data_IF_488395751358
#
_entry.id   IF_488395751358
#
_cell.length_a   1.000
_cell.length_b   1.000
_cell.length_c   1.000
_cell.angle_alpha   90.00
_cell.angle_beta   90.00
_cell.angle_gamma   90.00
#
_symmetry.space_group_name_H-M   'P 1'
#
loop_
_entity.id
_entity.type
_entity.pdbx_description
1 polymer ?
#
# COMPACT_ATOMS: atom_id res chain seq x y z
N UNK A 1 43.31 -15.87 4.61
CA UNK A 1 41.74 -16.92 4.89
C UNK A 1 40.55 -16.04 5.65
N UNK A 2 40.59 -15.55 6.99
CA UNK A 2 39.95 -14.67 7.73
C UNK A 2 39.81 -13.64 7.15
N UNK A 3 41.02 -13.31 6.90
CA UNK A 3 40.99 -11.18 6.26
C UNK A 3 39.57 -11.16 5.08
N UNK A 4 40.15 -12.34 4.13
CA UNK A 4 39.16 -12.17 3.06
C UNK A 4 37.85 -12.17 3.25
N UNK A 5 37.00 -12.98 4.82
CA UNK A 5 35.98 -13.67 4.93
C UNK A 5 35.54 -12.49 5.84
N UNK A 6 36.28 -11.66 6.41
CA UNK A 6 35.35 -10.47 6.98
C UNK A 6 35.33 -9.28 6.22
N UNK A 7 36.13 -8.49 5.58
CA UNK A 7 36.12 -7.91 4.15
C UNK A 7 34.07 -8.16 3.56
N UNK A 8 34.72 -9.55 3.26
CA UNK A 8 33.40 -9.98 2.33
C UNK A 8 31.84 -9.93 2.99
N UNK A 9 31.87 -10.10 4.63
CA UNK A 9 31.12 -10.10 5.30
C UNK A 9 30.77 -8.46 5.34
N UNK A 10 31.95 -7.66 5.48
CA UNK A 10 31.55 -6.19 5.76
C UNK A 10 31.18 -5.88 4.48
N UNK A 11 31.50 -6.16 3.50
CA UNK A 11 30.95 -5.96 2.30
C UNK A 11 29.62 -6.39 1.81
N UNK A 12 29.08 -7.48 2.17
CA UNK A 12 27.89 -7.73 2.60
C UNK A 12 26.69 -7.00 3.20
N UNK A 13 27.20 -6.69 4.60
CA UNK A 13 26.57 -6.08 5.38
C UNK A 13 26.21 -4.18 4.22
N UNK A 14 27.14 -3.93 4.09
CA UNK A 14 26.85 -2.58 3.14
C UNK A 14 26.06 -2.80 2.06
N UNK A 15 26.39 -3.77 1.64
CA UNK A 15 25.17 -4.17 0.19
C UNK A 15 23.89 -3.83 0.66
N UNK A 16 23.57 -4.52 2.33
CA UNK A 16 22.49 -5.28 2.56
C UNK A 16 21.91 -3.74 3.29
N UNK A 17 22.81 -2.57 3.94
CA UNK A 17 22.39 -1.26 4.35
C UNK A 17 21.83 -0.59 3.19
N UNK A 18 22.98 -1.01 1.91
CA UNK A 18 21.74 0.48 0.77
C UNK A 18 20.46 -0.35 0.31
N UNK A 19 20.32 -1.54 0.65
CA UNK A 19 18.74 -2.25 0.48
C UNK A 19 17.97 -1.45 1.51
N UNK A 20 18.42 -1.68 2.50
CA UNK A 20 17.19 -0.70 3.86
C UNK A 20 17.29 0.17 3.64
N UNK A 21 18.27 1.47 3.25
CA UNK A 21 18.20 2.79 2.86
C UNK A 21 17.42 3.01 1.65
N UNK A 22 17.49 2.19 0.62
CA UNK A 22 16.68 2.15 -0.65
C UNK A 22 15.30 3.37 -0.54
N UNK A 23 14.66 4.27 -1.27
CA UNK A 23 13.71 4.79 -0.99
C UNK A 23 12.55 5.18 -2.26
N UNK A 24 12.65 3.46 -3.04
CA UNK A 24 12.15 4.11 -4.28
C UNK A 24 11.86 2.60 -4.65
N UNK A 25 10.75 1.79 -5.30
CA UNK A 25 10.57 0.61 -5.23
C UNK A 25 11.49 -0.53 -6.60
N UNK A 26 11.64 0.59 -7.68
CA UNK A 26 13.01 0.24 -8.33
C UNK A 26 14.19 0.24 -7.52
N UNK A 27 14.64 1.38 -7.08
CA UNK A 27 16.21 1.34 -6.24
C UNK A 27 15.87 0.13 -5.05
N UNK A 28 14.83 -0.33 -4.75
CA UNK A 28 14.88 -1.29 -3.87
C UNK A 28 15.10 -3.04 -4.31
N UNK A 29 14.63 -3.33 -5.41
CA UNK A 29 14.87 -4.15 -6.28
C UNK A 29 15.86 -3.97 -6.75
N UNK A 30 16.39 -2.98 -7.45
CA UNK A 30 18.32 -2.92 -7.89
C UNK A 30 18.86 -3.52 -7.00
N UNK A 31 19.04 -3.33 -5.55
CA UNK A 31 19.31 -2.39 -4.48
C UNK A 31 19.81 -4.59 -3.87
N UNK A 32 18.16 -5.28 -3.82
CA UNK A 32 17.94 -6.39 -3.39
C UNK A 32 18.59 -7.39 -4.83
N UNK A 33 19.02 -6.91 -5.77
CA UNK A 33 19.38 -7.95 -6.81
C UNK A 33 20.90 -8.01 -6.92
N UNK A 34 21.55 -7.09 -6.76
CA UNK A 34 22.89 -6.70 -6.20
C UNK A 34 22.98 -7.63 -4.80
N UNK A 35 22.62 -7.54 -4.10
CA UNK A 35 22.84 -8.28 -2.86
C UNK A 35 22.79 -9.69 -3.07
N UNK A 36 21.38 -10.35 -3.49
CA UNK A 36 21.25 -11.70 -3.86
C UNK A 36 22.60 -12.48 -4.99
N UNK A 37 23.14 -11.34 -5.71
CA UNK A 37 23.90 -12.24 -6.89
C UNK A 37 25.22 -12.03 -5.91
N UNK A 38 25.37 -10.97 -5.40
CA UNK A 38 27.02 -11.19 -4.16
C UNK A 38 26.88 -12.25 -3.81
N UNK A 39 25.51 -12.40 -2.90
CA UNK A 39 25.52 -13.73 -1.45
C UNK A 39 25.34 -14.59 -2.78
N UNK A 40 25.32 -14.90 -3.90
CA UNK A 40 24.93 -16.28 -4.53
C UNK A 40 23.70 -17.14 -3.99
N UNK A 41 22.69 -16.48 -4.01
CA UNK A 41 21.11 -16.67 -3.67
C UNK A 41 20.25 -16.79 -4.60
N UNK A 42 19.35 -18.29 -4.60
CA UNK A 42 18.69 -18.16 -5.92
C UNK A 42 17.21 -18.09 -5.16
N UNK A 43 16.85 -16.85 -6.02
CA UNK A 43 15.40 -16.09 -5.56
C UNK A 43 14.28 -16.96 -5.71
N UNK A 44 14.63 -18.19 -6.81
CA UNK A 44 13.23 -19.04 -6.84
C UNK A 44 13.41 -20.13 -6.12
N UNK A 45 14.16 -20.68 -4.82
CA UNK A 45 14.24 -21.45 -3.76
C UNK A 45 14.18 -20.69 -2.44
N UNK A 46 12.70 -20.07 -2.78
CA UNK A 46 11.78 -19.78 -1.71
C UNK A 46 11.47 -20.78 -0.25
N UNK A 47 11.96 -21.78 -0.21
CA UNK A 47 11.88 -22.61 0.67
C UNK A 47 13.03 -22.20 1.61
N UNK A 48 14.68 -22.09 0.99
CA UNK A 48 15.68 -21.77 1.76
C UNK A 48 16.14 -20.19 1.94
N UNK A 49 15.77 -19.74 0.88
CA UNK A 49 15.86 -18.30 0.62
C UNK A 49 16.52 -17.37 1.81
N UNK A 50 15.10 -17.62 2.77
CA UNK A 50 15.41 -16.72 4.15
C UNK A 50 16.56 -17.04 4.99
N UNK A 51 16.40 -18.45 4.90
CA UNK A 51 17.47 -19.12 5.80
C UNK A 51 19.07 -18.49 5.41
N UNK A 52 19.09 -18.76 3.89
CA UNK A 52 20.45 -18.63 3.25
C UNK A 52 20.92 -17.42 3.64
N UNK A 53 19.56 -16.44 3.16
CA UNK A 53 20.14 -14.73 2.95
C UNK A 53 20.62 -14.30 5.01
N UNK A 54 19.85 -15.13 5.28
CA UNK A 54 19.99 -14.45 7.08
C UNK A 54 21.52 -15.49 8.00
N UNK A 55 21.83 -16.46 7.23
CA UNK A 55 23.24 -16.80 7.81
C UNK A 55 24.42 -16.14 6.78
N UNK A 56 24.16 -16.01 5.59
CA UNK A 56 25.21 -14.52 5.36
C UNK A 56 25.05 -13.62 5.75
N UNK A 57 24.02 -12.64 5.80
CA UNK A 57 24.20 -11.28 6.62
C UNK A 57 24.20 -11.29 8.19
N UNK A 58 25.68 -11.37 8.70
CA UNK A 58 25.40 -11.17 10.35
C UNK A 58 25.67 -9.80 10.66
N UNK A 59 25.60 -8.51 10.50
CA UNK A 59 26.15 -7.49 11.13
C UNK A 59 24.97 -7.20 11.84
N UNK A 60 25.29 -6.66 13.16
CA UNK A 60 24.86 -6.44 14.46
C UNK A 60 22.99 -5.90 13.98
N UNK A 61 23.31 -4.62 12.97
CA UNK A 61 22.02 -4.14 12.47
C UNK A 61 21.26 -5.36 11.91
N UNK A 62 21.32 -6.04 11.03
CA UNK A 62 20.60 -6.98 10.49
C UNK A 62 20.02 -8.06 11.65
N UNK A 63 21.10 -8.91 12.11
CA UNK A 63 20.63 -9.44 13.36
C UNK A 63 19.57 -9.25 14.40
N UNK A 64 19.42 -7.85 14.50
CA UNK A 64 18.41 -6.92 15.15
C UNK A 64 16.74 -7.43 14.32
N UNK A 65 16.95 -6.93 12.91
CA UNK A 65 16.36 -7.55 12.35
C UNK A 65 15.02 -8.89 12.03
N UNK A 66 16.82 -9.87 11.88
CA UNK A 66 16.32 -11.12 12.15
C UNK A 66 15.50 -11.90 13.08
N UNK A 67 16.20 -11.51 14.26
CA UNK A 67 15.20 -11.63 15.69
C UNK A 67 13.80 -11.61 15.51
N UNK A 68 13.49 -10.24 14.83
CA UNK A 68 12.23 -9.72 14.72
C UNK A 68 11.57 -10.53 13.67
N UNK A 69 11.79 -10.95 12.81
CA UNK A 69 11.22 -11.75 11.88
C UNK A 69 10.75 -13.48 12.35
N UNK A 70 12.27 -13.66 12.59
CA UNK A 70 12.16 -15.37 13.35
C UNK A 70 11.40 -15.25 14.25
N UNK A 71 11.11 -14.44 15.29
CA UNK A 71 9.65 -14.46 16.34
C UNK A 71 8.79 -14.79 16.03
N UNK A 72 8.61 -13.84 14.75
CA UNK A 72 7.26 -13.93 14.30
C UNK A 72 6.67 -15.08 13.06
N UNK A 73 7.77 -15.61 12.54
CA UNK A 73 7.63 -16.92 11.58
C UNK A 73 7.54 -18.48 13.01
N UNK A 74 8.05 -18.39 14.13
CA UNK A 74 7.55 -19.25 14.93
C UNK A 74 6.94 -19.66 15.86
N UNK A 75 5.47 -18.35 15.39
CA UNK A 75 3.77 -18.24 16.01
C UNK A 75 3.65 -20.02 15.51
N UNK A 76 2.46 -20.40 16.43
CA UNK A 76 2.27 -21.72 16.31
C UNK A 76 1.50 -21.63 15.11
N UNK A 77 0.85 -21.23 14.61
CA UNK A 77 -0.46 -21.15 13.19
C UNK A 77 1.09 -21.73 12.09
N UNK A 78 1.80 -20.86 12.07
CA UNK A 78 3.00 -21.09 10.91
C UNK A 78 3.18 -22.60 10.67
N UNK A 79 3.26 -23.64 11.86
CA UNK A 79 3.63 -24.27 11.79
C UNK A 79 5.40 -25.17 11.86
N UNK A 80 6.09 -23.25 11.38
CA UNK A 80 7.64 -23.68 11.41
C UNK A 80 7.60 -23.53 9.48
N UNK A 81 6.73 -22.86 8.58
CA UNK A 81 6.94 -23.10 7.77
C UNK A 81 6.09 -23.96 6.81
N UNK A 82 5.35 -24.93 7.91
CA UNK A 82 5.01 -26.18 7.18
C UNK A 82 3.33 -26.29 7.07
N UNK A 83 2.66 -25.07 7.22
CA UNK A 83 1.07 -24.90 6.89
C UNK A 83 0.82 -25.05 5.42
N UNK A 84 1.42 -24.81 4.20
CA UNK A 84 1.35 -24.43 3.23
C UNK A 84 2.54 -24.73 2.28
N UNK A 85 3.01 -25.45 2.54
CA UNK A 85 4.49 -25.90 1.76
C UNK A 85 4.23 -26.39 0.33
N UNK A 86 2.89 -27.33 -0.10
CA UNK A 86 3.04 -27.56 -1.41
C UNK A 86 1.67 -26.35 -2.05
N UNK A 87 1.17 -25.22 -1.56
CA UNK A 87 0.87 -24.42 -2.05
C UNK A 87 1.41 -23.67 -3.00
N UNK A 88 0.92 -22.73 -4.14
CA UNK A 88 1.32 -21.54 -4.94
C UNK A 88 0.02 -20.51 -4.65
N UNK A 89 0.43 -19.47 -4.31
CA UNK A 89 -0.31 -18.48 -3.92
C UNK A 89 0.25 -17.16 -5.79
N UNK A 90 -0.55 -16.76 -6.12
CA UNK A 90 -0.62 -15.63 -7.18
C UNK A 90 -1.82 -14.46 -6.50
N UNK A 91 -0.55 -13.27 -5.97
CA UNK A 91 -1.36 -11.81 -5.81
C UNK A 91 -1.21 -10.82 -6.77
N UNK A 92 -2.70 -10.27 -6.94
CA UNK A 92 -2.73 -9.21 -7.69
C UNK A 92 -2.81 -8.05 -7.18
N UNK A 93 -1.98 -6.67 -6.96
CA UNK A 93 -1.61 -5.86 -6.11
C UNK A 93 -0.48 -5.52 -5.20
N UNK A 94 0.28 -4.81 -5.81
CA UNK A 94 1.53 -4.71 -4.28
C UNK A 94 1.11 -3.36 -3.68
N UNK A 95 0.09 -3.58 -3.25
CA UNK A 95 -0.42 -2.10 -2.33
C UNK A 95 0.00 -2.83 -0.66
N UNK A 96 -0.23 -2.13 0.35
CA UNK A 96 -0.14 -2.46 1.65
C UNK A 96 -0.40 -3.81 1.74
N UNK A 97 -1.96 -3.81 1.58
CA UNK A 97 -3.13 -5.01 1.55
C UNK A 97 -2.27 -6.44 1.23
N UNK A 98 -2.21 -6.26 0.17
CA UNK A 98 -1.68 -7.31 -0.83
C UNK A 98 -0.07 -7.82 -0.15
N UNK A 99 0.92 -6.98 -0.34
CA UNK A 99 2.23 -7.26 0.45
C UNK A 99 2.08 -7.77 1.88
N UNK A 100 0.67 -7.62 2.45
CA UNK A 100 0.78 -7.57 4.09
C UNK A 100 0.65 -9.08 3.90
N UNK A 101 -0.15 -9.51 2.96
CA UNK A 101 -0.72 -11.42 2.90
C UNK A 101 -0.20 -11.78 2.05
N UNK A 102 0.92 -11.45 1.48
CA UNK A 102 1.97 -12.32 1.04
C UNK A 102 3.05 -12.58 2.00
N UNK A 103 3.09 -11.69 2.92
CA UNK A 103 4.00 -12.10 3.85
C UNK A 103 3.65 -12.85 4.92
N UNK A 104 2.36 -12.96 4.93
CA UNK A 104 1.27 -13.87 6.27
C UNK A 104 1.71 -15.60 5.19
N UNK A 105 1.18 -15.57 3.97
CA UNK A 105 1.35 -16.43 2.79
C UNK A 105 3.33 -17.59 3.04
N UNK A 106 3.84 -16.59 3.37
CA UNK A 106 5.51 -16.82 3.31
C UNK A 106 5.70 -17.43 4.53
N UNK A 107 5.32 -17.17 5.71
CA UNK A 107 5.47 -17.62 6.65
C UNK A 107 4.69 -18.98 7.11
N UNK A 108 3.17 -19.31 6.43
CA UNK A 108 3.22 -20.31 6.46
C UNK A 108 3.48 -21.62 5.27
N UNK A 109 4.74 -21.50 4.51
CA UNK A 109 4.91 -21.88 3.47
C UNK A 109 5.07 -21.87 2.04
N UNK A 110 4.43 -21.23 1.86
CA UNK A 110 3.46 -21.22 0.36
C UNK A 110 4.67 -20.27 -0.66
N UNK A 111 4.38 -21.01 -1.74
CA UNK A 111 4.99 -20.57 -3.11
C UNK A 111 4.59 -18.89 -3.23
N UNK A 112 4.89 -18.19 -3.07
CA UNK A 112 3.92 -16.50 -3.21
C UNK A 112 4.51 -15.81 -4.25
N UNK A 113 4.13 -15.50 -5.57
CA UNK A 113 4.46 -14.42 -6.36
C UNK A 113 3.06 -13.32 -6.49
N UNK A 114 3.72 -12.20 -6.63
CA UNK A 114 3.07 -11.01 -6.43
C UNK A 114 3.21 -10.33 -7.89
N UNK A 115 1.74 -9.65 -8.31
CA UNK A 115 2.29 -8.64 -9.51
C UNK A 115 1.71 -7.38 -9.55
N UNK A 116 2.27 -6.59 -9.80
CA UNK A 116 2.01 -5.25 -9.50
C UNK A 116 2.25 -4.50 -11.09
N UNK A 117 1.07 -3.70 -11.45
CA UNK A 117 0.95 -3.39 -12.72
C UNK A 117 2.23 -2.15 -12.79
N UNK A 118 2.56 -1.67 -11.94
CA UNK A 118 3.21 -0.34 -11.65
C UNK A 118 4.51 -0.61 -10.97
N UNK A 119 5.80 0.30 -11.42
CA UNK A 119 7.15 0.04 -11.27
C UNK A 119 7.51 1.27 -9.79
N UNK A 120 6.25 2.20 -9.67
CA UNK A 120 6.97 3.15 -8.10
C UNK A 120 5.77 2.96 -7.73
N UNK A 121 5.66 3.76 -6.13
CA UNK A 121 5.14 4.04 -5.06
C UNK A 121 4.86 5.11 -4.50
N UNK A 122 3.79 5.96 -5.66
CA UNK A 122 3.84 7.27 -5.53
C UNK A 122 3.08 7.73 -4.71
N UNK A 123 2.14 7.34 -4.07
CA UNK A 123 1.08 8.20 -3.29
C UNK A 123 1.63 8.40 -1.85
N UNK A 124 1.08 10.17 -1.99
CA UNK A 124 1.83 10.67 -0.48
C UNK A 124 0.84 10.73 0.50
N UNK A 125 -0.47 10.58 0.12
CA UNK A 125 -1.68 10.81 1.27
C UNK A 125 -1.30 9.55 1.95
N UNK A 126 -1.88 10.26 3.21
CA UNK A 126 -1.45 9.56 4.94
C UNK A 126 -2.71 8.75 5.37
N UNK A 127 -2.17 7.58 5.72
CA UNK A 127 -2.91 6.05 6.44
C UNK A 127 -3.07 6.31 8.10
N UNK A 128 -3.82 6.64 8.63
CA UNK A 128 -4.07 6.48 10.21
C UNK A 128 -4.03 4.76 10.46
N UNK A 129 -3.08 4.48 11.37
CA UNK A 129 -3.10 3.24 12.20
C UNK A 129 -3.19 3.02 13.46
N UNK A 130 -4.52 1.99 13.34
CA UNK A 130 -4.80 1.55 14.85
C UNK A 130 -3.85 0.57 15.39
N UNK A 131 -3.81 0.91 16.50
CA UNK A 131 -2.55 0.33 17.85
C UNK A 131 -1.86 -1.03 17.19
N UNK A 132 -3.12 -2.05 16.87
CA UNK A 132 -2.75 -3.10 16.54
C UNK A 132 -1.88 -3.40 15.25
N UNK A 133 -2.33 -2.48 14.57
CA UNK A 133 -1.84 -2.19 13.20
C UNK A 133 -0.24 -1.83 13.75
N UNK A 134 0.12 -1.01 14.41
CA UNK A 134 1.14 -0.10 14.60
C UNK A 134 1.91 -1.45 15.42
N UNK A 135 1.45 -2.14 16.24
CA UNK A 135 2.10 -3.15 17.00
C UNK A 135 2.49 -4.14 15.92
N UNK A 136 2.05 -4.76 14.69
CA UNK A 136 2.25 -5.73 13.87
C UNK A 136 3.74 -5.40 12.94
N UNK A 137 3.40 -3.84 12.45
CA UNK A 137 4.45 -3.34 11.56
C UNK A 137 5.94 -3.55 12.44
N UNK A 138 5.51 -2.77 13.77
CA UNK A 138 6.51 -2.65 14.84
C UNK A 138 7.23 -4.42 14.72
N UNK A 139 6.63 -5.37 14.83
CA UNK A 139 7.07 -6.62 14.34
C UNK A 139 7.73 -7.40 13.70
N UNK A 140 7.26 -6.89 12.45
CA UNK A 140 8.05 -7.05 11.47
C UNK A 140 9.08 -6.56 10.97
N UNK A 141 9.36 -4.96 12.12
CA UNK A 141 11.13 -4.73 12.21
C UNK A 141 10.70 -3.04 11.02
N UNK A 142 9.39 -2.97 11.29
CA UNK A 142 9.38 -1.47 10.07
C UNK A 142 10.08 -0.06 10.65
N UNK A 143 10.34 0.26 12.16
CA UNK A 143 11.35 1.19 12.97
C UNK A 143 13.10 1.17 12.03
N UNK A 144 13.36 -0.49 11.23
CA UNK A 144 14.62 -0.63 10.72
C UNK A 144 14.62 -0.31 8.94
N UNK A 145 13.84 -0.11 8.15
CA UNK A 145 13.29 0.24 7.16
C UNK A 145 12.99 2.02 7.46
N UNK A 146 11.97 2.90 7.79
CA UNK A 146 11.78 3.71 8.59
C UNK A 146 12.09 4.29 9.96
N UNK A 147 12.74 5.26 10.10
CA UNK A 147 13.61 5.34 11.84
C UNK A 147 12.22 6.00 12.13
N UNK A 148 11.52 6.94 11.84
CA UNK A 148 10.36 7.65 12.01
C UNK A 148 9.18 7.28 12.33
N UNK A 149 9.34 5.88 11.95
CA UNK A 149 7.66 5.18 12.01
C UNK A 149 6.91 5.08 13.52
N UNK A 150 6.08 5.58 13.51
CA UNK A 150 5.17 5.62 14.72
C UNK A 150 6.27 6.45 16.01
N UNK A 151 7.02 7.26 15.70
CA UNK A 151 7.98 8.14 16.86
C UNK A 151 6.69 9.19 17.73
N UNK A 152 7.30 9.07 19.28
CA UNK A 152 6.47 9.47 20.17
C UNK A 152 5.20 8.86 19.66
N UNK A 153 4.16 10.18 19.42
CA UNK A 153 2.73 10.00 19.28
C UNK A 153 1.98 9.77 18.29
N UNK A 154 3.17 9.84 16.97
CA UNK A 154 2.61 9.28 15.68
C UNK A 154 1.67 8.03 15.50
N UNK A 155 1.17 8.23 14.66
CA UNK A 155 0.14 6.99 14.57
C UNK A 155 -0.68 6.70 13.21
N UNK A 156 0.30 7.48 12.49
CA UNK A 156 -0.23 7.13 10.77
C UNK A 156 0.71 7.49 9.84
N UNK A 157 1.02 6.77 8.59
CA UNK A 157 2.06 6.58 7.71
C UNK A 157 1.12 6.97 6.55
N UNK A 158 2.52 7.53 5.43
CA UNK A 158 2.55 7.93 4.27
C UNK A 158 2.26 6.49 3.43
N UNK A 159 0.67 6.36 2.29
CA UNK A 159 0.91 5.11 1.83
C UNK A 159 2.02 4.36 1.14
N UNK A 160 2.91 5.12 0.31
CA UNK A 160 4.36 4.86 -0.17
C UNK A 160 5.30 4.54 0.74
N UNK A 161 5.14 4.91 1.99
CA UNK A 161 6.44 4.58 3.02
C UNK A 161 5.92 3.05 3.37
N UNK A 162 4.79 2.54 3.81
CA UNK A 162 3.94 1.59 4.05
C UNK A 162 4.12 0.19 3.19
N UNK A 163 3.96 0.70 1.82
CA UNK A 163 4.06 0.32 0.92
C UNK A 163 6.05 -1.03 0.89
N UNK A 164 6.82 0.31 0.69
CA UNK A 164 8.46 0.68 0.72
C UNK A 164 8.81 -0.96 2.11
N UNK A 165 7.90 -0.37 3.41
CA UNK A 165 8.46 -1.11 4.23
C UNK A 165 7.82 -2.55 3.93
N UNK A 166 7.05 -3.01 3.88
CA UNK A 166 6.31 -4.49 3.44
C UNK A 166 6.58 -4.75 2.40
N UNK A 167 7.04 -4.33 1.45
CA UNK A 167 8.16 -4.61 0.09
C UNK A 167 9.39 -5.41 0.45
N UNK A 168 10.16 -4.25 1.37
CA UNK A 168 11.94 -4.62 1.55
C UNK A 168 11.16 -6.20 2.74
N UNK A 169 10.28 -5.99 3.50
CA UNK A 169 10.07 -7.41 4.13
C UNK A 169 10.00 -8.65 3.08
N UNK A 170 8.99 -8.54 2.51
CA UNK A 170 8.40 -9.40 1.35
C UNK A 170 9.65 -10.04 0.39
N UNK A 171 10.70 -9.34 0.25
CA UNK A 171 11.83 -9.72 -0.21
C UNK A 171 12.58 -10.66 0.21
N UNK A 172 12.85 -9.74 1.50
CA UNK A 172 13.35 -10.62 2.67
C UNK A 172 13.03 -12.12 2.96
N UNK A 173 12.04 -12.29 2.61
CA UNK A 173 11.32 -13.80 3.00
C UNK A 173 10.97 -14.09 1.87
N UNK A 174 12.02 -13.89 0.81
CA UNK A 174 11.88 -15.16 -0.61
C UNK A 174 10.55 -14.93 -1.71
N UNK A 175 9.78 -13.86 -1.04
CA UNK A 175 8.26 -13.59 -2.03
C UNK A 175 8.81 -13.46 -3.37
N UNK A 176 8.50 -13.77 -4.67
CA UNK A 176 8.83 -13.16 -5.67
C UNK A 176 7.69 -11.98 -5.90
N UNK A 177 8.28 -11.08 -6.59
CA UNK A 177 7.53 -9.93 -7.12
C UNK A 177 7.87 -9.19 -8.06
N UNK A 178 6.98 -9.28 -9.28
CA UNK A 178 7.05 -8.76 -10.76
C UNK A 178 6.62 -7.60 -10.48
N UNK A 179 7.07 -6.26 -11.09
CA UNK A 179 6.28 -4.77 -11.14
C UNK A 179 6.77 -4.73 -12.93
N UNK A 180 5.42 -3.53 -12.97
CA UNK A 180 5.18 -3.77 -14.87
C UNK A 180 4.55 -4.99 -15.17
N UNK A 181 3.74 -5.59 -14.18
CA UNK A 181 3.11 -6.43 -15.26
C UNK A 181 1.64 -6.80 -14.50
N UNK A 182 0.82 -6.34 -15.42
CA UNK A 182 -0.51 -6.30 -15.53
C UNK A 182 -1.56 -7.34 -15.56
N UNK A 183 -2.07 -8.06 -14.63
CA UNK A 183 -2.96 -8.97 -14.71
C UNK A 183 -3.97 -8.73 -15.50
N UNK A 184 -4.59 -9.74 -16.37
CA UNK A 184 -5.53 -9.46 -17.14
C UNK A 184 -6.97 -10.60 -16.92
N UNK A 185 -6.36 -11.78 -16.78
CA UNK A 185 -7.52 -12.93 -16.18
C UNK A 185 -6.84 -14.05 -15.75
N UNK A 186 -7.74 -14.73 -15.66
CA UNK A 186 -7.84 -16.31 -14.93
C UNK A 186 -7.69 -17.18 -16.55
N UNK A 187 -6.94 -18.50 -16.75
CA UNK A 187 -6.61 -19.23 -17.82
C UNK A 187 -8.01 -20.75 -17.06
N UNK A 188 -8.03 -21.01 -17.09
CA UNK A 188 -8.89 -22.04 -17.01
C UNK A 188 -7.81 -23.28 -17.32
N UNK A 189 -7.62 -24.25 -16.11
CA UNK A 189 -7.67 -25.36 -17.27
C UNK A 189 -8.24 -26.11 -18.35
N UNK A 190 -7.27 -26.64 -18.95
CA UNK A 190 -7.95 -27.36 -20.43
C UNK A 190 -8.49 -28.42 -20.28
N UNK A 191 -9.66 -28.56 -20.90
CA UNK A 191 -10.43 -29.80 -21.00
C UNK A 191 -9.81 -31.36 -21.12
N UNK A 192 -8.97 -31.31 -22.42
CA UNK A 192 -8.64 -32.59 -22.56
C UNK A 192 -6.71 -32.47 -21.66
N UNK A 193 -6.60 -33.20 -20.43
CA UNK A 193 -5.47 -33.58 -20.11
C UNK A 193 -5.27 -35.01 -20.01
N UNK A 194 -5.30 -35.72 -21.56
CA UNK A 194 -4.93 -36.93 -21.32
C UNK A 194 -3.14 -37.21 -21.01
N UNK A 195 -2.46 -35.87 -21.84
CA UNK A 195 -0.73 -36.16 -22.16
C UNK A 195 -0.30 -35.60 -20.95
N UNK A 196 -1.17 -34.37 -20.08
CA UNK A 196 -0.40 -33.44 -19.35
C UNK A 196 -1.25 -32.59 -18.79
N UNK A 197 -1.09 -32.54 -17.37
CA UNK A 197 -1.75 -32.15 -16.38
C UNK A 197 -1.34 -30.71 -16.17
N UNK A 198 -2.32 -29.47 -17.08
CA UNK A 198 -1.90 -28.46 -16.74
C UNK A 198 -2.79 -27.79 -15.56
N UNK A 199 -2.21 -26.93 -14.63
CA UNK A 199 -3.43 -26.27 -13.21
C UNK A 199 -3.94 -24.94 -13.67
N UNK A 200 -3.98 -23.84 -12.75
CA UNK A 200 -4.68 -22.91 -13.19
C UNK A 200 -3.87 -22.01 -13.63
N UNK A 201 -3.78 -20.99 -14.76
CA UNK A 201 -2.76 -19.90 -14.57
C UNK A 201 -3.85 -18.86 -15.00
N UNK A 202 -2.39 -17.68 -15.29
CA UNK A 202 -2.63 -16.26 -15.52
C UNK A 202 -2.20 -15.59 -16.83
N UNK A 203 -3.44 -15.05 -17.54
CA UNK A 203 -2.91 -13.66 -18.62
C UNK A 203 -2.69 -12.85 -17.97
N UNK A 204 -0.94 -12.38 -18.50
CA UNK A 204 -0.48 -10.90 -18.47
C UNK A 204 0.06 -9.91 -19.03
N UNK A 205 -0.23 -8.75 -18.59
CA UNK A 205 0.81 -7.88 -19.28
C UNK A 205 1.91 -7.61 -18.97
N UNK A 206 2.95 -7.93 -20.24
CA UNK A 206 3.44 -8.06 -21.38
C UNK A 206 2.78 -9.57 -21.61
N UNK A 207 2.44 -10.18 -22.85
CA UNK A 207 1.87 -10.98 -22.53
C UNK A 207 3.13 -11.93 -22.51
N UNK A 208 4.18 -12.20 -23.05
CA UNK A 208 5.66 -13.12 -22.98
C UNK A 208 6.81 -12.85 -21.62
N UNK A 209 5.75 -12.33 -20.86
CA UNK A 209 6.27 -12.96 -19.73
C UNK A 209 6.49 -13.86 -18.99
N UNK A 210 7.36 -14.32 -18.53
CA UNK A 210 7.59 -15.44 -17.76
C UNK A 210 6.97 -16.30 -16.82
N UNK A 211 5.70 -15.47 -16.18
CA UNK A 211 5.10 -15.71 -15.71
C UNK A 211 3.50 -16.61 -16.03
N UNK A 212 3.76 -16.29 -17.42
CA UNK A 212 2.56 -17.05 -18.43
C UNK A 212 2.40 -18.36 -18.30
N UNK A 213 3.93 -18.96 -17.63
CA UNK A 213 4.02 -21.01 -17.33
C UNK A 213 3.38 -20.85 -15.95
N UNK A 214 3.24 -19.93 -15.00
CA UNK A 214 3.05 -19.90 -13.58
C UNK A 214 1.64 -20.32 -13.12
N UNK A 215 2.22 -21.59 -12.73
CA UNK A 215 0.54 -22.58 -12.22
C UNK A 215 0.32 -21.76 -10.94
N UNK A 216 -1.03 -21.92 -10.43
CA UNK A 216 -1.40 -21.33 -8.65
C UNK A 216 -2.62 -22.28 -8.45
N UNK A 217 -2.32 -22.45 -7.17
CA UNK A 217 -3.46 -23.36 -6.52
C UNK A 217 -4.41 -22.09 -5.40
N UNK A 218 -3.73 -20.84 -5.52
CA UNK A 218 -4.51 -19.72 -4.68
C UNK A 218 -4.45 -18.47 -5.22
N UNK A 219 -5.55 -17.67 -5.40
CA UNK A 219 -5.10 -16.43 -6.45
C UNK A 219 -5.67 -15.45 -5.48
N UNK A 220 -5.64 -14.19 -5.01
CA UNK A 220 -5.90 -13.59 -4.25
C UNK A 220 -5.96 -11.99 -4.96
N UNK A 221 -6.73 -10.83 -5.21
CA UNK A 221 -7.48 -10.04 -5.79
C UNK A 221 -7.19 -8.63 -4.46
N UNK A 222 -5.86 -8.14 -4.84
CA UNK A 222 -5.44 -6.92 -3.86
C UNK A 222 -5.12 -5.56 -4.58
N UNK A 223 -5.80 -5.62 -5.94
CA UNK A 223 -5.78 -4.57 -6.75
C UNK A 223 -6.46 -3.19 -6.73
N UNK A 224 -7.39 -2.86 -5.13
CA UNK A 224 -7.85 -2.36 -4.99
C UNK A 224 -9.78 -2.06 -5.64
N UNK A 225 -9.62 -0.81 -6.12
CA UNK A 225 -11.34 -0.62 -6.49
C UNK A 225 -11.23 -1.31 -7.81
N UNK A 226 -10.32 -1.70 -8.57
CA UNK A 226 -10.41 -2.22 -9.82
C UNK A 226 -11.12 -3.65 -9.71
N UNK A 227 -10.81 -4.28 -8.68
CA UNK A 227 -11.58 -5.63 -8.67
C UNK A 227 -10.97 -6.47 -9.89
N UNK A 228 -9.86 -6.86 -10.43
CA UNK A 228 -9.50 -7.58 -11.86
C UNK A 228 -9.98 -9.14 -11.82
N UNK A 229 -10.28 -9.65 -10.56
CA UNK A 229 -10.92 -10.93 -10.79
C UNK A 229 -12.45 -10.77 -10.54
N UNK A 230 -12.95 -11.87 -12.00
CA UNK A 230 -14.38 -12.24 -12.22
C UNK A 230 -15.12 -12.94 -11.15
N UNK A 231 -16.34 -12.85 -10.98
CA UNK A 231 -17.51 -13.24 -10.35
C UNK A 231 -17.59 -13.19 -9.17
N UNK A 232 -16.59 -11.97 -8.84
CA UNK A 232 -17.02 -11.60 -7.18
C UNK A 232 -18.08 -10.21 -7.49
N UNK A 233 -19.64 -10.57 -7.68
CA UNK A 233 -20.65 -9.18 -7.32
C UNK A 233 -20.59 -8.64 -6.31
N UNK A 234 -20.31 -7.04 -6.39
CA UNK A 234 -19.96 -6.12 -5.37
C UNK A 234 -21.33 -5.32 -4.99
N UNK A 235 -21.97 -5.39 -3.70
CA UNK A 235 -22.83 -4.34 -3.28
C UNK A 235 -22.24 -2.86 -3.10
N UNK A 236 -22.97 -2.27 -3.32
CA UNK A 236 -22.81 -1.10 -3.12
C UNK A 236 -23.92 0.09 -2.31
N UNK A 237 -23.43 0.71 -1.34
CA UNK A 237 -24.36 1.41 -0.29
C UNK A 237 -23.68 2.74 -1.15
N UNK A 238 -24.99 3.67 -1.20
CA UNK A 238 -25.27 4.82 -1.04
C UNK A 238 -25.74 5.97 -0.41
N UNK A 239 -24.71 6.80 0.30
CA UNK A 239 -24.85 7.63 1.50
C UNK A 239 -25.45 8.91 0.71
N UNK A 240 -25.47 10.06 1.76
CA UNK A 240 -25.34 11.13 1.20
C UNK A 240 -24.32 11.47 0.71
N UNK A 241 -24.83 12.86 -0.42
CA UNK A 241 -23.27 12.92 -0.85
C UNK A 241 -22.20 13.47 -0.40
N UNK A 242 -21.10 12.72 -0.68
CA UNK A 242 -19.83 13.17 0.41
C UNK A 242 -18.69 13.64 -0.64
N UNK A 243 -18.03 14.82 -0.59
CA UNK A 243 -16.97 14.74 -1.77
C UNK A 243 -15.67 14.98 -1.06
N UNK A 244 -14.74 14.06 -0.62
CA UNK A 244 -13.52 14.71 -0.09
C UNK A 244 -12.32 15.35 -0.87
N UNK A 245 -11.32 15.97 -0.17
CA UNK A 245 -10.31 16.87 -0.87
C UNK A 245 -9.08 16.08 -0.39
N UNK A 246 -8.37 15.76 -0.78
CA UNK A 246 -7.05 15.15 -0.27
C UNK A 246 -5.87 16.30 -0.77
N UNK A 247 -5.37 17.02 -0.05
CA UNK A 247 -4.25 17.45 -0.14
C UNK A 247 -2.90 17.65 0.54
N UNK A 248 -1.70 17.33 -0.27
CA UNK A 248 -0.13 17.51 0.84
C UNK A 248 0.19 18.55 0.21
N UNK A 249 1.12 19.16 1.37
CA UNK A 249 1.56 20.11 1.04
C UNK A 249 3.30 20.17 1.71
N UNK A 250 4.73 20.29 0.92
CA UNK A 250 6.09 20.18 1.24
C UNK A 250 5.89 20.19 2.59
N UNK A 251 6.47 19.26 3.60
CA UNK A 251 7.29 19.54 4.74
C UNK A 251 8.69 19.34 4.88
N UNK A 252 9.06 20.66 5.25
CA UNK A 252 10.60 21.17 5.31
C UNK A 252 11.33 20.91 6.72
N UNK A 253 10.39 20.42 7.82
CA UNK A 253 10.90 19.55 9.02
C UNK A 253 11.79 20.68 10.09
N UNK A 254 10.93 22.28 9.84
CA UNK A 254 11.82 23.16 9.97
C UNK A 254 11.21 23.24 11.43
N UNK A 255 11.48 23.50 12.79
CA UNK A 255 11.11 23.91 14.09
C UNK A 255 9.74 24.63 14.42
N UNK A 256 9.97 25.54 13.47
CA UNK A 256 8.20 26.33 13.52
C UNK A 256 6.63 24.98 12.84
N UNK A 257 7.26 24.22 11.49
CA UNK A 257 6.65 23.28 11.27
C UNK A 257 6.02 22.37 12.34
N UNK A 258 7.37 21.48 13.05
CA UNK A 258 7.15 20.57 14.00
C UNK A 258 6.31 21.20 15.55
N UNK A 259 6.13 22.45 15.31
CA UNK A 259 5.19 22.82 16.76
C UNK A 259 3.86 22.92 16.53
N UNK A 260 3.27 22.77 14.98
CA UNK A 260 2.38 22.84 15.20
C UNK A 260 1.26 21.84 14.80
N UNK A 261 0.00 21.70 15.63
CA UNK A 261 -0.63 20.57 16.27
C UNK A 261 -1.56 19.53 14.85
N UNK A 262 -1.57 18.20 14.79
CA UNK A 262 -1.92 17.52 14.50
C UNK A 262 -3.54 17.98 14.65
N UNK A 263 -4.74 17.95 13.85
CA UNK A 263 -5.86 17.61 14.02
C UNK A 263 -5.99 16.37 13.59
N UNK A 264 -6.67 14.90 14.45
CA UNK A 264 -6.65 13.99 14.62
C UNK A 264 -7.84 13.44 14.17
N UNK A 265 -8.74 14.12 13.40
CA UNK A 265 -10.38 14.03 13.21
C UNK A 265 -11.21 15.15 13.82
N UNK A 266 -11.13 16.38 13.60
CA UNK A 266 -12.14 17.05 14.17
C UNK A 266 -13.56 17.14 13.51
N UNK A 267 -14.02 16.66 12.92
CA UNK A 267 -15.43 16.70 12.75
C UNK A 267 -16.57 17.90 13.14
N UNK A 268 -17.55 18.31 12.51
CA UNK A 268 -18.42 19.60 12.37
C UNK A 268 -19.22 19.18 13.59
N UNK A 269 -19.39 17.89 14.50
CA UNK A 269 -20.17 17.84 15.29
C UNK A 269 -19.73 18.05 16.73
N UNK A 270 -18.26 17.90 16.88
CA UNK A 270 -17.48 17.76 17.85
C UNK A 270 -16.61 19.74 18.45
N UNK A 271 -17.06 20.18 16.98
CA UNK A 271 -16.30 21.56 16.72
C UNK A 271 -16.82 22.32 15.69
N UNK A 272 -17.86 23.19 16.35
CA UNK A 272 -18.92 23.78 15.25
C UNK A 272 -18.53 25.47 15.05
N UNK A 273 -18.10 25.99 16.16
CA UNK A 273 -17.64 27.31 16.30
C UNK A 273 -16.39 27.18 15.04
N UNK A 274 -15.14 26.60 14.95
CA UNK A 274 -14.22 26.47 14.45
C UNK A 274 -14.64 26.34 12.91
N UNK A 275 -15.58 25.50 12.54
CA UNK A 275 -16.20 25.57 11.25
C UNK A 275 -17.33 26.69 10.64
N UNK A 276 -18.12 26.74 11.52
CA UNK A 276 -18.80 28.17 11.33
C UNK A 276 -17.52 29.61 11.39
N UNK A 277 -16.69 29.77 11.83
CA UNK A 277 -15.80 30.67 11.71
C UNK A 277 -15.18 30.56 10.68
N UNK A 278 -14.87 29.32 10.24
CA UNK A 278 -13.85 28.86 8.69
C UNK A 278 -15.47 29.41 7.57
N UNK A 279 -16.67 28.90 7.25
CA UNK A 279 -17.68 29.71 6.89
C UNK A 279 -17.38 30.71 6.54
N UNK A 280 -17.97 31.67 7.45
CA UNK A 280 -18.05 32.84 7.63
C UNK A 280 -16.79 33.90 7.20
N UNK A 281 -15.29 33.13 7.47
CA UNK A 281 -13.49 33.87 6.81
C UNK A 281 -13.70 33.45 5.98
N UNK A 282 -13.43 32.35 4.92
CA UNK A 282 -13.40 31.91 3.70
C UNK A 282 -14.23 31.65 2.99
N UNK A 283 -15.94 31.50 3.27
CA UNK A 283 -16.83 30.58 2.03
C UNK A 283 -16.46 29.28 2.33
N UNK A 284 -15.92 28.59 2.70
CA UNK A 284 -15.47 27.22 2.65
C UNK A 284 -16.34 26.82 4.19
N UNK A 285 -17.12 25.87 3.21
CA UNK A 285 -18.06 24.70 4.23
C UNK A 285 -17.78 23.40 4.26
N UNK A 286 -17.11 23.01 5.59
CA UNK A 286 -16.89 21.54 5.72
C UNK A 286 -17.34 21.05 6.83
N UNK A 287 -17.79 19.66 6.59
CA UNK A 287 -17.88 18.67 7.49
C UNK A 287 -16.87 17.84 8.34
N UNK A 288 -15.95 17.98 7.87
CA UNK A 288 -14.62 17.45 8.39
C UNK A 288 -13.28 17.82 8.32
N UNK A 289 -12.39 17.78 9.03
CA UNK A 289 -11.05 18.15 8.73
C UNK A 289 -10.02 17.49 9.38
N UNK A 290 -9.00 16.74 8.70
CA UNK A 290 -7.95 16.05 9.17
C UNK A 290 -7.01 16.68 8.99
N UNK A 291 -5.63 16.98 9.55
CA UNK A 291 -4.17 16.81 9.36
C UNK A 291 -3.26 16.18 10.13
N UNK A 292 -2.47 15.91 9.41
CA UNK A 292 -1.54 14.74 9.65
C UNK A 292 -0.10 15.23 8.88
N UNK A 293 0.69 15.21 10.09
CA UNK A 293 2.34 15.65 9.92
C UNK A 293 3.37 14.75 9.44
N UNK A 294 3.44 14.15 8.46
CA UNK A 294 4.18 12.90 7.79
C UNK A 294 5.24 13.36 6.94
N UNK A 295 5.83 12.95 5.81
CA UNK A 295 6.46 13.24 4.79
C UNK A 295 5.83 14.59 4.58
N UNK A 296 4.62 14.67 4.10
CA UNK A 296 4.08 15.80 3.82
C UNK A 296 3.12 16.38 5.24
N UNK A 297 3.09 17.63 4.77
CA UNK A 297 1.96 18.02 5.44
C UNK A 297 0.71 17.78 4.64
N UNK A 298 -0.05 16.48 5.24
CA UNK A 298 -1.26 15.65 4.91
C UNK A 298 -2.56 16.79 5.13
N UNK A 299 -3.82 16.47 4.51
CA UNK A 299 -4.78 17.17 4.51
C UNK A 299 -5.69 16.63 4.06
N UNK A 300 -6.65 16.03 4.34
CA UNK A 300 -8.30 15.29 4.30
C UNK A 300 -9.39 16.17 4.62
N UNK A 301 -10.11 16.65 4.15
CA UNK A 301 -11.43 17.09 4.10
C UNK A 301 -12.55 16.54 3.57
N UNK A 302 -13.75 16.91 4.14
CA UNK A 302 -15.08 16.72 3.26
C UNK A 302 -15.53 17.92 3.29
N UNK A 303 -16.06 18.52 1.97
CA UNK A 303 -16.51 19.29 1.34
C UNK A 303 -17.77 19.63 1.52
N UNK A 304 -18.62 20.40 0.82
CA UNK A 304 -20.01 20.39 1.06
C UNK A 304 -20.43 20.83 -0.32
N UNK A 305 -20.88 20.48 -1.19
CA UNK A 305 -21.21 20.35 -2.57
C UNK A 305 -21.52 22.22 -2.66
N UNK A 306 -21.94 22.32 -1.97
CA UNK A 306 -22.88 23.66 -2.47
C UNK A 306 -21.28 25.26 -2.83
N UNK A 307 -20.75 24.68 -1.12
CA UNK A 307 -19.63 25.69 -0.89
C UNK A 307 -18.39 25.51 -2.19
N UNK A 308 -17.89 24.05 -2.72
CA UNK A 308 -17.37 23.85 -3.83
C UNK A 308 -18.13 24.73 -5.20
N UNK A 309 -19.08 24.73 -5.07
CA UNK A 309 -20.11 25.75 -6.23
C UNK A 309 -19.81 27.18 -5.79
N UNK A 310 -20.17 27.52 -4.73
CA UNK A 310 -19.77 28.97 -4.46
C UNK A 310 -18.26 29.48 -5.17
N UNK A 311 -17.42 28.68 -4.51
CA UNK A 311 -15.84 28.71 -4.78
C UNK A 311 -15.48 28.29 -5.71
N UNK A 312 -16.33 27.87 -7.01
CA UNK A 312 -16.29 27.90 -8.81
C UNK A 312 -15.05 26.80 -8.57
N UNK A 313 -15.04 25.97 -7.58
CA UNK A 313 -13.89 25.06 -8.06
C UNK A 313 -14.99 23.58 -8.56
N UNK A 314 -16.13 23.68 -8.91
CA UNK A 314 -16.84 23.12 -9.51
C UNK A 314 -17.46 23.82 -10.10
N UNK A 315 -17.89 23.51 -11.55
CA UNK A 315 -18.30 24.50 -12.49
C UNK A 315 -19.66 24.35 -12.88
N UNK A 316 -20.03 23.60 -13.16
CA UNK A 316 -21.89 23.37 -13.21
C UNK A 316 -22.09 21.94 -11.97
N UNK A 317 -23.37 22.17 -11.74
CA UNK A 317 -24.34 21.42 -10.85
C UNK A 317 -24.86 20.24 -11.53
N UNK A 318 -23.84 19.22 -11.77
CA UNK A 318 -24.17 17.81 -12.27
C UNK A 318 -24.93 17.07 -10.99
N UNK A 319 -26.58 16.55 -11.29
CA UNK A 319 -27.03 15.13 -10.60
C UNK A 319 -26.10 14.05 -10.37
N UNK A 320 -25.56 13.49 -11.51
CA UNK A 320 -24.64 12.44 -11.42
C UNK A 320 -23.14 12.72 -10.77
N UNK A 321 -22.87 11.94 -10.07
CA UNK A 321 -21.36 12.06 -8.87
C UNK A 321 -20.47 12.04 -9.83
N UNK A 322 -20.63 10.98 -10.82
CA UNK A 322 -19.30 10.62 -12.10
C UNK A 322 -18.95 12.15 -12.95
N UNK A 323 -20.38 12.95 -13.74
CA UNK A 323 -20.14 13.79 -13.72
C UNK A 323 -19.80 14.96 -13.57
N UNK A 324 -20.58 15.23 -11.65
CA UNK A 324 -19.89 16.16 -10.66
C UNK A 324 -18.47 16.40 -10.80
N UNK A 325 -18.16 15.53 -10.46
CA UNK A 325 -16.62 15.12 -9.91
C UNK A 325 -15.20 14.83 -11.30
N UNK A 326 -15.80 15.02 -12.67
CA UNK A 326 -15.19 14.52 -13.85
C UNK A 326 -13.95 15.77 -13.89
N UNK A 327 -12.72 15.49 -14.78
CA UNK A 327 -11.75 16.55 -14.91
C UNK A 327 -12.32 17.53 -15.22
N UNK A 328 -13.23 17.64 -16.44
CA UNK A 328 -13.74 18.85 -17.26
C UNK A 328 -14.36 19.96 -16.33
N UNK A 329 -15.20 19.18 -15.55
CA UNK A 329 -15.89 20.15 -14.18
C UNK A 329 -15.10 20.38 -13.04
N UNK A 330 -14.31 20.59 -12.92
CA UNK A 330 -13.43 20.72 -11.78
C UNK A 330 -12.74 22.01 -12.11
N UNK A 331 -12.15 22.93 -11.61
CA UNK A 331 -11.77 24.01 -11.92
C UNK A 331 -10.21 23.58 -11.10
N UNK A 332 -8.83 23.04 -11.32
CA UNK A 332 -8.21 22.46 -11.11
C UNK A 332 -7.41 24.42 -10.13
N UNK A 333 -7.32 25.20 -10.74
CA UNK A 333 -6.74 26.36 -9.77
C UNK A 333 -7.41 27.04 -8.47
N UNK A 334 -8.85 26.88 -8.69
CA UNK A 334 -9.71 27.28 -7.59
C UNK A 334 -9.64 26.09 -6.50
N UNK A 335 -9.53 24.77 -6.84
CA UNK A 335 -9.52 23.63 -5.96
C UNK A 335 -8.00 23.43 -5.19
N UNK A 336 -7.23 23.96 -6.07
CA UNK A 336 -5.64 24.30 -5.33
C UNK A 336 -5.80 25.65 -4.04
N UNK A 337 -6.45 26.65 -4.48
CA UNK A 337 -6.68 27.76 -3.63
C UNK A 337 -7.60 27.43 -2.49
N UNK A 338 -8.77 27.06 -2.76
CA UNK A 338 -9.72 25.97 -1.71
C UNK A 338 -8.98 25.08 -0.86
N UNK A 339 -8.37 24.64 -0.99
CA UNK A 339 -7.60 23.41 -0.07
C UNK A 339 -6.19 23.94 0.54
N UNK A 340 -5.59 25.08 -0.09
CA UNK A 340 -4.44 26.12 0.74
C UNK A 340 -5.41 26.64 1.56
N UNK A 341 -6.31 27.77 1.40
CA UNK A 341 -6.81 28.02 2.21
C UNK A 341 -7.55 27.57 3.43
N UNK A 342 -8.02 26.19 3.16
CA UNK A 342 -8.59 25.20 4.46
C UNK A 342 -7.78 24.84 5.17
N UNK A 343 -6.46 24.40 4.66
CA UNK A 343 -5.51 24.06 5.51
C UNK A 343 -4.53 25.38 6.42
N UNK A 344 -5.02 26.48 5.67
CA UNK A 344 -4.14 27.65 6.58
C UNK A 344 -5.01 27.82 7.68
N UNK A 345 -6.28 27.90 7.62
CA UNK A 345 -7.10 28.45 8.69
C UNK A 345 -7.56 27.34 9.49
N UNK A 346 -7.11 25.62 9.11
CA UNK A 346 -6.87 25.12 9.98
C UNK A 346 -5.77 24.42 11.38
N UNK A 347 -5.11 25.20 10.73
CA UNK A 347 -3.58 25.14 10.93
C UNK A 347 -2.98 26.51 12.17
N UNK A 348 -4.55 27.30 11.87
CA UNK A 348 -3.83 29.00 12.67
C UNK A 348 -3.10 29.55 12.04
N UNK A 349 -2.99 29.36 10.63
CA UNK A 349 -1.69 30.46 10.02
C UNK A 349 0.05 30.07 10.39
N UNK A 350 -0.14 28.83 11.63
CA UNK A 350 0.80 28.62 11.86
C UNK A 350 2.05 27.85 10.97
N UNK A 351 1.69 27.12 9.87
CA UNK A 351 2.48 26.83 9.04
C UNK A 351 3.33 28.01 8.06
N UNK A 352 4.60 27.84 8.16
CA UNK A 352 5.01 29.17 7.29
C UNK A 352 4.74 29.07 6.08
N UNK A 353 4.76 28.15 5.48
CA UNK A 353 4.79 27.95 3.79
C UNK A 353 3.54 26.78 3.44
N UNK A 354 2.81 26.99 2.56
CA UNK A 354 1.95 25.78 1.93
C UNK A 354 2.08 25.94 0.57
N UNK A 355 3.12 25.24 -0.01
CA UNK A 355 4.00 25.10 -1.42
C UNK A 355 3.20 23.41 -1.18
N UNK A 356 2.71 22.92 -2.29
CA UNK A 356 2.23 21.63 -2.85
C UNK A 356 3.00 20.81 -3.02
N UNK A 357 3.22 19.65 -2.63
CA UNK A 357 4.06 18.45 -2.82
C UNK A 357 3.75 17.92 -4.31
N UNK A 358 4.54 17.11 -5.06
CA UNK A 358 4.01 16.65 -6.60
C UNK A 358 3.63 15.59 -5.93
N UNK A 359 2.89 15.36 -7.21
CA UNK A 359 1.67 13.57 -7.16
C UNK A 359 3.01 13.45 -8.49
N UNK A 360 2.38 12.19 -9.16
CA UNK A 360 3.28 11.36 -9.86
C UNK A 360 3.13 11.69 -11.24
N UNK A 361 2.46 12.64 -11.38
CA UNK A 361 2.32 13.19 -12.91
C UNK A 361 2.46 14.72 -12.79
N UNK A 362 3.51 14.87 -11.79
CA UNK A 362 4.85 16.09 -11.76
C UNK A 362 3.55 17.52 -11.77
N UNK A 363 2.82 17.13 -10.72
CA UNK A 363 1.44 18.42 -10.90
C UNK A 363 1.19 18.55 -9.36
N UNK A 364 1.08 19.43 -8.48
CA UNK A 364 0.37 19.99 -7.45
C UNK A 364 -0.63 18.75 -6.84
N UNK A 365 -0.03 17.94 -5.56
CA UNK A 365 -1.19 17.06 -4.96
C UNK A 365 -2.23 16.95 -4.18
N UNK A 366 -3.40 17.58 -5.14
CA UNK A 366 -4.28 17.74 -4.52
C UNK A 366 -5.29 16.76 -5.34
N UNK A 367 -6.25 16.09 -4.70
CA UNK A 367 -7.33 15.31 -5.29
C UNK A 367 -8.60 15.02 -4.37
N UNK A 368 -9.66 15.26 -5.63
CA UNK A 368 -11.10 15.27 -5.18
C UNK A 368 -11.75 13.67 -5.56
N UNK A 369 -12.40 13.12 -4.36
CA UNK A 369 -12.85 11.58 -4.36
C UNK A 369 -14.25 11.61 -3.80
N UNK A 370 -14.98 10.81 -4.90
CA UNK A 370 -16.38 10.18 -3.95
C UNK A 370 -16.42 9.57 -2.82
N UNK A 371 -16.94 10.04 -1.71
CA UNK A 371 -16.99 9.45 -1.06
C UNK A 371 -18.75 9.00 -0.52
N UNK A 372 -19.65 9.41 -1.70
CA UNK A 372 -20.69 8.99 -1.51
C UNK A 372 -21.34 7.08 -1.38
N UNK A 373 -20.10 6.85 -2.48
CA UNK A 373 -19.96 5.66 -2.52
C UNK A 373 -19.52 4.49 -1.45
N UNK A 374 -20.02 3.52 -0.86
CA UNK A 374 -19.00 2.70 0.16
C UNK A 374 -19.44 1.06 -0.79
N UNK A 375 -18.23 0.54 -1.58
CA UNK A 375 -18.25 -0.82 -1.94
C UNK A 375 -17.85 -1.66 -1.69
N UNK A 376 -18.52 -3.17 -1.09
CA UNK A 376 -17.97 -4.29 -0.14
C UNK A 376 -18.51 -5.47 -0.95
N UNK A 377 -17.98 -6.58 -1.02
CA UNK A 377 -17.79 -7.73 -1.60
C UNK A 377 -18.94 -8.68 -0.39
N UNK A 378 -19.77 -9.32 -0.98
CA UNK A 378 -20.66 -9.98 0.05
C UNK A 378 -19.89 -11.49 0.17
N UNK A 379 -19.08 -11.88 -0.25
CA UNK A 379 -17.82 -12.89 0.05
C UNK A 379 -16.48 -12.68 0.10
N UNK A 380 -15.94 -13.01 0.75
CA UNK A 380 -14.31 -12.49 0.93
C UNK A 380 -13.41 -13.88 0.04
N UNK A 381 -14.26 -14.87 -0.34
CA UNK A 381 -13.69 -15.74 -0.82
C UNK A 381 -14.80 -16.74 -1.89
N UNK A 382 -14.13 -17.00 -3.09
CA UNK A 382 -14.69 -18.34 -4.22
C UNK A 382 -13.66 -19.60 -4.70
N UNK A 383 -14.30 -20.58 -4.41
CA UNK A 383 -13.74 -22.18 -4.68
C UNK A 383 -14.28 -22.04 -6.07
N UNK A 384 -13.64 -21.71 -7.23
CA UNK A 384 -13.76 -21.96 -8.82
C UNK A 384 -13.07 -23.63 -8.81
N UNK A 385 -14.25 -24.89 -9.03
CA UNK A 385 -13.79 -25.99 -9.14
C UNK A 385 -13.92 -26.37 -10.69
N UNK A 386 -13.20 -26.23 -11.68
CA UNK A 386 -12.92 -26.65 -13.09
C UNK A 386 -13.98 -28.11 -12.67
N UNK A 387 -14.94 -27.94 -13.40
CA UNK A 387 -15.96 -28.92 -13.13
C UNK A 387 -16.77 -28.69 -12.23
N UNK A 388 -18.47 -28.00 -12.59
CA UNK A 388 -18.95 -27.45 -11.26
C UNK A 388 -19.51 -28.54 -10.13
N UNK A 389 -19.11 -28.86 -9.70
CA UNK A 389 -19.39 -29.76 -8.04
C UNK A 389 -19.87 -28.69 -7.13
N UNK A 390 -20.94 -28.55 -6.57
CA UNK A 390 -21.36 -27.51 -5.50
C UNK A 390 -20.62 -28.77 -4.02
N UNK A 391 -19.68 -28.46 -3.10
CA UNK A 391 -19.29 -28.90 -2.33
C UNK A 391 -20.68 -28.95 -1.06
N UNK A 392 -21.56 -29.60 -0.99
CA UNK A 392 -22.85 -30.40 -0.44
C UNK A 392 -22.64 -31.43 -0.36
N UNK A 393 -21.85 -32.50 -0.66
CA UNK A 393 -22.31 -33.57 -0.93
C UNK A 393 -20.90 -34.61 -0.63
N UNK A 394 -19.71 -33.91 -0.16
CA UNK A 394 -18.69 -34.63 0.48
C UNK A 394 -18.97 -34.82 2.33
N UNK A 395 -19.91 -35.73 2.76
CA UNK A 395 -19.60 -35.89 3.69
C UNK A 395 -18.41 -36.37 4.83
N UNK A 396 -18.44 -35.42 6.04
CA UNK A 396 -17.46 -35.71 7.33
C UNK A 396 -16.71 -36.75 7.42
#
# INVERSE_FOLDING_TARGET
MAENEDEKQTQAGQIFQNFVQASTCKGTLQAFNILVRHLDLDPLDHRNFYSKLKSKVTTWKAKALWHKLDKRGSHKEYKRGKSCMNTKCLIIGGGPCGLRTAIELAYLGAKVVVVEKRDTFSRNNVLHLWPFTIHDLRGLGAKKFYGKFCAGSIDHISIRQLQLILFKVALILGIEIHVNVEFVKVLEPPEDQENQKIGWRAEFLPADHSLSEFEFDVIIGADGRRNTLEGFRRKEFRGKLAIAITANFINRNSTAEAKVEEISGVAFIFNQKFFQDLKEETGIDLENIVYYKDCTHYFVMTAKKQSLLDKGVIIDDYTDTEMLLCAENVNQDNLLSYAREAADFATNYQLPSLDFAMNHYGQPDVAMFDFTCILFGPWAQAVPVASWQPLTQRGW
#
